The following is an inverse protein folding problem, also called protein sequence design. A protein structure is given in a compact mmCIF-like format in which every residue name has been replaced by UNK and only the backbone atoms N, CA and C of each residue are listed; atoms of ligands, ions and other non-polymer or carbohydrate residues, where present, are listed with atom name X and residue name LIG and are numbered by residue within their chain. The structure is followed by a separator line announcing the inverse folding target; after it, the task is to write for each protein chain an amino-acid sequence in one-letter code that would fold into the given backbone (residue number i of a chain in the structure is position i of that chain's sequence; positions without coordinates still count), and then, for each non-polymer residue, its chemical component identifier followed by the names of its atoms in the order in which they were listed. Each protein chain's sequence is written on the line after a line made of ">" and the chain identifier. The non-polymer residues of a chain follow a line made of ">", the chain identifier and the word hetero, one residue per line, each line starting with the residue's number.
data_IF_826280213923
#
_entry.id   IF_826280213923
#
_cell.length_a   1.000
_cell.length_b   1.000
_cell.length_c   1.000
_cell.angle_alpha   90.00
_cell.angle_beta   90.00
_cell.angle_gamma   90.00
#
_symmetry.space_group_name_H-M   'P 1'
#
loop_
_entity.id
_entity.type
_entity.pdbx_description
1 polymer ?
#
# COMPACT_ATOMS: atom_id res chain seq x y z
N UNK A 1 3.23 2.79 -5.87
CA UNK A 1 1.83 3.51 -5.23
C UNK A 1 1.88 5.04 -4.97
N UNK A 2 1.16 5.72 -5.07
CA UNK A 2 0.94 7.17 -4.30
C UNK A 2 -0.54 7.08 -3.91
N UNK A 3 -0.23 8.03 -2.53
CA UNK A 3 -1.58 8.19 -2.02
C UNK A 3 -1.94 9.96 -1.46
N UNK A 4 -3.12 10.24 -1.86
CA UNK A 4 -3.35 12.05 -1.42
C UNK A 4 -4.17 11.93 0.04
N UNK A 5 -3.15 12.93 0.40
CA UNK A 5 -3.51 12.65 2.12
C UNK A 5 -5.11 14.03 1.60
N UNK A 6 -6.17 13.64 1.90
CA UNK A 6 -7.53 15.21 1.66
C UNK A 6 -6.88 16.02 2.73
N UNK A 7 -6.57 15.86 3.75
CA UNK A 7 -6.67 16.45 4.93
C UNK A 7 -5.20 18.05 5.17
N UNK A 8 -4.35 17.14 4.66
CA UNK A 8 -3.20 17.93 4.66
C UNK A 8 -2.62 18.36 3.10
N UNK A 9 -3.03 17.90 2.09
CA UNK A 9 -2.75 17.68 0.60
C UNK A 9 -1.45 17.39 0.51
N UNK A 10 -1.29 16.52 1.21
CA UNK A 10 0.46 15.78 0.86
C UNK A 10 0.62 14.30 -0.24
N UNK A 11 0.82 14.56 -1.17
CA UNK A 11 1.46 13.36 -1.69
C UNK A 11 2.20 12.18 -1.18
N UNK A 12 1.98 11.12 -0.34
CA UNK A 12 2.41 9.93 -0.15
C UNK A 12 3.01 8.94 -1.30
N UNK A 13 4.24 9.49 -1.74
CA UNK A 13 5.13 8.41 -2.79
C UNK A 13 5.86 7.40 -2.47
N UNK A 14 6.16 6.12 -2.67
CA UNK A 14 7.23 4.96 -2.69
C UNK A 14 7.83 5.54 -4.01
N UNK A 15 9.10 5.11 -3.36
CA UNK A 15 10.40 5.05 -4.43
C UNK A 15 11.61 4.61 -4.34
N UNK A 16 12.62 4.33 -4.81
CA UNK A 16 13.71 3.45 -4.30
C UNK A 16 14.57 4.41 -3.68
N UNK A 17 15.57 4.08 -2.74
CA UNK A 17 16.47 4.52 -1.78
C UNK A 17 17.71 5.18 -3.30
N UNK A 18 18.13 6.88 -2.60
CA UNK A 18 18.98 7.06 -3.44
C UNK A 18 20.35 6.10 -3.27
N UNK A 19 20.76 5.63 -1.87
CA UNK A 19 21.89 4.83 -2.08
C UNK A 19 21.36 3.83 -1.52
N UNK A 20 22.42 2.63 -2.05
CA UNK A 20 22.30 0.84 -2.38
C UNK A 20 22.57 0.40 -0.71
N UNK A 21 21.61 -0.29 -0.43
CA UNK A 21 22.40 -1.18 1.14
C UNK A 21 23.52 -1.73 1.47
N UNK A 22 23.83 -3.08 1.92
CA UNK A 22 24.77 -3.72 2.25
C UNK A 22 24.76 -4.74 0.98
N UNK A 23 23.68 -5.01 0.81
CA UNK A 23 23.44 -6.24 -0.16
C UNK A 23 23.52 -5.81 -1.99
N UNK A 24 23.54 -4.22 -2.14
CA UNK A 24 23.93 -3.64 -3.41
C UNK A 24 22.68 -3.35 -3.79
N UNK A 25 21.24 -3.32 -3.10
CA UNK A 25 19.77 -3.30 -3.43
C UNK A 25 19.75 -1.98 -3.29
N UNK A 26 18.89 -1.50 -4.22
CA UNK A 26 18.02 -0.07 -3.64
C UNK A 26 16.80 -0.62 -3.00
N UNK A 27 16.22 0.08 -1.50
CA UNK A 27 15.36 -0.20 -0.77
C UNK A 27 14.12 0.75 -1.34
N UNK A 28 13.08 -0.12 -1.00
CA UNK A 28 11.65 1.09 -1.04
C UNK A 28 11.45 2.25 0.03
N UNK A 29 11.36 3.30 -0.32
CA UNK A 29 11.42 4.59 0.67
C UNK A 29 9.72 5.21 0.27
N UNK A 30 9.12 5.63 1.63
CA UNK A 30 8.37 6.64 1.70
C UNK A 30 8.64 8.27 1.78
N UNK A 31 8.08 9.34 0.92
CA UNK A 31 7.85 10.55 1.21
C UNK A 31 6.78 11.35 1.03
N UNK A 32 6.07 11.93 1.81
CA UNK A 32 5.08 13.31 1.98
C UNK A 32 5.71 13.86 1.36
N UNK A 33 5.12 14.55 0.19
CA UNK A 33 5.43 15.80 -1.09
C UNK A 33 4.55 16.83 -1.12
N UNK A 34 4.33 17.48 -1.00
CA UNK A 34 3.91 18.85 -1.53
C UNK A 34 4.16 20.09 -1.82
N UNK A 35 3.37 20.55 -2.69
CA UNK A 35 3.85 21.63 -3.66
C UNK A 35 3.42 23.09 -3.67
N UNK A 36 4.49 24.06 -2.71
CA UNK A 36 4.01 25.50 -2.38
C UNK A 36 2.99 25.97 -3.50
N UNK A 37 2.29 26.43 -3.23
CA UNK A 37 1.04 26.98 -4.30
C UNK A 37 1.70 28.23 -4.55
N UNK A 38 2.78 29.25 -3.95
CA UNK A 38 2.71 30.23 -4.38
C UNK A 38 4.64 30.46 -4.46
N UNK A 39 5.41 29.74 -4.25
CA UNK A 39 6.95 29.39 -4.98
C UNK A 39 6.93 28.63 -6.14
N UNK A 40 5.89 27.10 -6.05
CA UNK A 40 5.89 26.09 -6.58
C UNK A 40 6.92 25.39 -6.49
N UNK A 41 7.72 25.74 -5.45
CA UNK A 41 8.96 24.64 -4.71
C UNK A 41 8.42 23.18 -4.73
N UNK A 42 8.87 22.21 -4.36
CA UNK A 42 8.72 20.93 -3.51
C UNK A 42 9.03 20.59 -2.53
N UNK A 43 8.20 20.60 -0.95
CA UNK A 43 8.78 19.81 -0.21
C UNK A 43 8.53 18.40 0.29
N UNK A 44 9.36 17.85 0.72
CA UNK A 44 9.71 16.73 0.53
C UNK A 44 10.23 15.95 2.19
N UNK A 45 9.57 15.29 2.84
CA UNK A 45 9.73 14.98 4.27
C UNK A 45 9.71 13.12 3.65
N UNK A 46 11.09 12.99 4.57
CA UNK A 46 10.87 11.83 4.43
C UNK A 46 10.17 11.06 5.35
N UNK A 47 9.21 9.72 5.15
CA UNK A 47 8.33 8.94 6.34
C UNK A 47 9.88 8.69 7.56
N UNK A 48 8.95 8.53 9.03
CA UNK A 48 9.95 8.77 9.60
C UNK A 48 10.83 7.19 9.73
N UNK A 49 10.06 6.15 9.32
CA UNK A 49 10.47 4.70 9.41
C UNK A 49 10.90 4.33 7.88
N UNK A 50 11.59 4.81 7.62
CA UNK A 50 12.52 4.65 6.01
C UNK A 50 13.77 4.28 6.43
N UNK A 51 14.55 2.58 6.00
CA UNK A 51 15.84 2.55 6.56
C UNK A 51 16.55 2.65 5.18
N UNK A 52 17.52 1.91 5.27
CA UNK A 52 18.32 1.28 4.30
C UNK A 52 18.85 0.16 4.61
N UNK A 53 18.37 -0.54 5.24
CA UNK A 53 18.43 -2.05 5.41
C UNK A 53 17.11 -2.64 4.95
N UNK A 54 15.81 -2.28 5.01
CA UNK A 54 14.71 -2.88 4.45
C UNK A 54 13.81 -1.77 3.60
N UNK A 55 12.73 -2.02 3.07
CA UNK A 55 11.80 -1.31 2.52
C UNK A 55 10.77 -1.05 3.28
N UNK A 56 10.20 0.55 3.08
CA UNK A 56 8.37 0.60 3.12
C UNK A 56 8.36 1.12 2.47
N UNK A 57 6.60 0.98 1.80
CA UNK A 57 6.12 1.18 0.84
C UNK A 57 4.91 1.48 1.35
N UNK A 58 3.84 1.93 -0.17
CA UNK A 58 2.68 1.80 0.02
C UNK A 58 1.90 2.06 0.91
N UNK A 59 2.08 3.72 1.44
CA UNK A 59 1.86 3.76 2.38
C UNK A 59 0.69 4.63 2.53
N UNK A 60 -0.88 4.32 3.24
CA UNK A 60 -1.97 4.46 3.07
C UNK A 60 -2.53 5.19 4.59
N UNK A 61 -3.51 6.02 4.66
CA UNK A 61 -4.45 6.83 6.29
C UNK A 61 -5.51 5.93 5.87
N UNK A 62 -6.07 5.94 7.13
CA UNK A 62 -7.49 5.37 7.17
C UNK A 62 -8.36 6.11 6.58
N UNK A 63 -9.64 5.90 6.43
CA UNK A 63 -10.60 6.94 6.22
C UNK A 63 -10.99 7.80 7.20
N UNK A 64 -10.58 7.23 8.35
CA UNK A 64 -10.81 8.36 10.12
C UNK A 64 -9.88 8.97 10.38
N UNK A 65 -8.73 8.79 9.56
CA UNK A 65 -7.68 9.68 9.86
C UNK A 65 -6.99 9.42 11.33
N UNK A 66 -6.81 7.87 11.80
CA UNK A 66 -6.66 7.21 12.80
C UNK A 66 -5.46 6.87 12.63
N UNK A 67 -5.16 6.12 11.55
CA UNK A 67 -4.03 5.08 11.76
C UNK A 67 -3.32 5.62 10.03
N UNK A 68 -1.89 4.70 10.07
CA UNK A 68 -1.39 4.87 8.70
C UNK A 68 -1.68 2.98 8.69
N UNK A 69 -1.60 2.74 7.27
CA UNK A 69 -0.95 1.38 7.01
C UNK A 69 -0.02 1.54 5.38
N UNK A 70 1.28 0.66 5.43
CA UNK A 70 2.28 0.60 4.67
C UNK A 70 2.97 -1.20 4.92
N UNK A 71 3.10 -1.12 3.59
CA UNK A 71 3.89 -2.60 3.37
C UNK A 71 5.74 -2.22 3.66
N UNK A 72 6.01 -3.30 3.93
CA UNK A 72 7.45 -3.48 4.62
C UNK A 72 8.48 -5.36 4.67
N UNK A 73 9.32 -5.45 4.26
CA UNK A 73 10.09 -6.56 4.68
C UNK A 73 11.32 -6.10 6.17
N UNK A 74 10.51 -5.33 6.76
CA UNK A 74 11.35 -5.23 8.16
C UNK A 74 11.50 -5.90 8.63
N UNK A 75 12.68 -6.88 9.27
CA UNK A 75 12.76 -7.93 10.45
C UNK A 75 11.56 -7.94 11.56
N UNK A 76 10.80 -9.63 11.79
CA UNK A 76 10.03 -9.73 12.41
C UNK A 76 9.05 -10.17 11.96
N UNK A 77 8.52 -9.39 10.62
CA UNK A 77 7.28 -9.66 9.88
C UNK A 77 6.69 -11.71 9.79
N UNK A 78 6.07 -12.32 8.71
CA UNK A 78 5.92 -13.29 8.75
C UNK A 78 6.14 -13.84 7.30
N UNK A 79 6.48 -12.83 5.91
CA UNK A 79 6.77 -13.31 5.03
C UNK A 79 7.91 -12.17 4.48
N UNK A 80 7.86 -12.08 3.40
CA UNK A 80 8.48 -11.54 2.01
C UNK A 80 8.36 -9.84 2.27
N UNK A 81 6.99 -9.66 2.42
CA UNK A 81 6.51 -8.25 2.57
C UNK A 81 5.37 -8.62 3.14
N UNK A 82 5.26 -7.50 4.59
CA UNK A 82 3.97 -7.81 5.62
C UNK A 82 2.98 -6.29 5.16
N UNK A 83 2.09 -6.43 5.67
CA UNK A 83 0.72 -5.34 5.81
C UNK A 83 1.70 -5.00 7.20
N UNK A 84 1.67 -3.58 8.07
CA UNK A 84 1.80 -3.11 9.05
C UNK A 84 0.91 -1.61 9.55
N UNK A 85 0.74 -1.53 10.94
CA UNK A 85 -0.20 -0.63 10.74
C UNK A 85 0.03 0.04 12.03
N UNK A 86 0.41 1.60 12.15
CA UNK A 86 0.30 2.36 13.19
C UNK A 86 -0.67 3.49 13.45
N UNK A 87 -0.93 3.73 15.01
CA UNK A 87 -1.61 5.17 15.14
C UNK A 87 -0.95 6.84 14.50
N UNK A 88 -1.85 7.42 14.21
CA UNK A 88 -1.62 9.00 13.49
C UNK A 88 -1.29 9.41 15.02
N UNK A 89 -0.35 10.12 15.44
CA UNK A 89 -0.17 11.18 16.58
C UNK A 89 -0.06 12.52 16.61
N UNK A 90 0.41 12.77 15.30
CA UNK A 90 0.43 14.22 14.64
C UNK A 90 0.04 14.06 12.78
N UNK A 91 -0.90 15.01 12.41
CA UNK A 91 -0.96 14.99 10.64
C UNK A 91 -1.07 16.50 10.35
N UNK A 92 0.56 16.93 10.29
CA UNK A 92 -0.25 18.71 9.85
C UNK A 92 0.85 18.78 9.08
N UNK A 93 1.56 20.24 8.63
CA UNK A 93 2.16 20.56 7.74
C UNK A 93 3.76 20.10 7.82
N UNK A 94 3.93 19.70 8.85
CA UNK A 94 5.65 18.95 8.91
C UNK A 94 5.54 17.34 8.66
N UNK A 95 4.28 16.85 8.33
CA UNK A 95 3.90 15.76 7.93
C UNK A 95 3.36 14.70 8.89
N UNK A 96 3.26 13.53 9.08
CA UNK A 96 3.02 12.35 9.78
C UNK A 96 3.94 12.27 11.00
N UNK A 97 3.60 11.92 11.83
CA UNK A 97 4.24 11.55 13.26
C UNK A 97 3.59 10.11 13.41
N UNK A 98 4.00 9.04 13.56
CA UNK A 98 2.86 7.84 14.26
C UNK A 98 3.93 7.17 15.63
N UNK A 99 2.64 6.35 16.18
CA UNK A 99 2.90 5.69 17.23
C UNK A 99 3.86 4.30 17.37
N UNK A 100 3.50 3.25 17.94
CA UNK A 100 3.93 2.08 18.17
C UNK A 100 3.36 1.25 16.30
N UNK A 101 4.37 0.59 16.36
CA UNK A 101 4.24 -0.23 14.81
C UNK A 101 3.40 -1.40 15.11
N UNK A 102 2.41 -2.18 14.86
CA UNK A 102 1.80 -3.00 14.42
C UNK A 102 1.85 -3.98 13.43
N UNK A 103 2.51 -5.34 12.81
CA UNK A 103 2.23 -6.31 11.80
C UNK A 103 0.46 -6.34 12.19
N UNK A 104 0.02 -6.20 11.09
CA UNK A 104 -1.59 -6.58 11.13
C UNK A 104 -1.71 -8.04 11.23
N UNK A 105 -0.84 -9.33 11.78
CA UNK A 105 -0.81 -10.49 12.00
C UNK A 105 -0.75 -11.57 10.99
N UNK A 106 -1.20 -12.59 11.23
CA UNK A 106 -1.26 -13.85 10.39
C UNK A 106 -2.97 -13.92 9.43
N UNK A 107 -3.82 -13.57 9.88
CA UNK A 107 -4.44 -13.29 9.08
C UNK A 107 -5.13 -12.72 7.62
N UNK A 108 -4.16 -11.75 7.51
CA UNK A 108 -3.41 -10.92 6.67
C UNK A 108 -2.57 -10.63 5.95
N UNK A 109 -1.16 -11.11 6.56
CA UNK A 109 0.12 -11.59 6.34
C UNK A 109 0.21 -12.72 6.17
N UNK A 110 0.73 -13.26 5.00
CA UNK A 110 1.21 -14.86 4.81
C UNK A 110 2.83 -14.87 4.68
N UNK A 111 3.18 -15.61 4.36
CA UNK A 111 4.88 -16.29 4.12
C UNK A 111 5.11 -15.75 2.79
N UNK A 112 4.47 -15.38 2.07
CA UNK A 112 4.85 -14.56 0.71
C UNK A 112 4.91 -12.74 0.57
N UNK A 113 4.20 -12.30 -0.08
CA UNK A 113 4.14 -11.20 -0.52
C UNK A 113 2.58 -10.65 -0.22
N UNK A 114 2.69 -9.15 0.34
CA UNK A 114 1.13 -9.15 1.09
C UNK A 114 1.55 -7.37 1.15
N UNK A 115 0.77 -6.74 0.30
CA UNK A 115 0.92 -5.48 -0.38
C UNK A 115 0.13 -4.65 -0.92
N UNK A 116 0.35 -3.02 -1.17
CA UNK A 116 -0.30 -2.30 -2.02
C UNK A 116 -2.13 -2.30 -1.28
N UNK A 117 -2.01 -1.93 0.16
CA UNK A 117 -2.78 -1.42 0.82
C UNK A 117 -3.70 -0.05 0.40
N UNK A 118 -5.20 -0.48 0.27
CA UNK A 118 -6.00 0.36 -0.03
C UNK A 118 -7.71 0.54 0.66
N UNK A 119 -7.76 1.65 0.92
CA UNK A 119 -9.61 1.63 1.04
C UNK A 119 -10.09 2.17 -0.23
N UNK A 120 -11.64 1.44 -0.07
CA UNK A 120 -12.37 2.13 -1.13
C UNK A 120 -13.44 3.03 -0.63
N UNK A 121 -14.06 4.15 -1.11
CA UNK A 121 -14.53 4.88 -0.67
C UNK A 121 -15.93 4.57 0.37
N UNK A 122 -15.94 3.53 0.36
CA UNK A 122 -16.99 3.40 1.59
C UNK A 122 -16.14 3.13 2.88
N UNK A 123 -15.03 2.91 3.15
CA UNK A 123 -14.17 2.43 3.67
C UNK A 123 -13.61 1.15 3.55
N UNK A 124 -14.05 0.32 2.74
CA UNK A 124 -14.02 -1.21 2.76
C UNK A 124 -11.93 -1.63 2.84
N UNK A 125 -11.65 -2.02 3.30
CA UNK A 125 -10.43 -2.47 3.12
C UNK A 125 -9.89 -3.38 1.87
N UNK A 126 -8.81 -2.95 1.06
CA UNK A 126 -8.35 -4.09 0.08
C UNK A 126 -6.69 -4.18 0.45
N UNK A 127 -6.09 -5.22 -0.24
CA UNK A 127 -4.78 -5.58 -0.09
C UNK A 127 -4.50 -6.46 -1.64
N UNK A 128 -2.97 -6.62 -1.61
CA UNK A 128 -2.66 -7.67 -2.54
C UNK A 128 -2.10 -8.42 -2.22
N UNK A 129 -2.27 -10.06 -2.14
CA UNK A 129 -1.49 -10.83 -1.83
C UNK A 129 -0.47 -12.34 -2.61
N UNK A 130 0.66 -12.63 -2.69
CA UNK A 130 0.93 -13.81 -2.86
C UNK A 130 0.11 -15.29 -2.48
N UNK A 131 0.59 -14.86 -1.23
CA UNK A 131 0.09 -16.36 -0.26
C UNK A 131 -1.13 -16.44 0.61
N UNK A 132 -2.05 -15.44 0.07
CA UNK A 132 -3.65 -16.42 0.20
C UNK A 132 -4.26 -16.81 -0.76
N UNK A 133 -4.85 -17.62 -1.25
CA UNK A 133 -5.39 -18.85 -2.07
C UNK A 133 -6.26 -17.72 -2.89
N UNK A 134 -5.85 -17.44 -4.28
CA UNK A 134 -6.21 -17.13 -5.27
C UNK A 134 -6.03 -17.86 -6.72
N UNK A 135 -6.05 -17.09 -7.96
CA UNK A 135 -6.06 -17.48 -8.76
C UNK A 135 -4.98 -17.55 -9.87
N UNK A 136 -4.01 -16.23 -9.24
CA UNK A 136 -2.80 -15.92 -10.12
C UNK A 136 -1.70 -15.76 -9.51
N UNK A 137 -0.36 -14.97 -9.32
CA UNK A 137 0.31 -14.78 -8.46
C UNK A 137 -0.07 -13.49 -7.33
N UNK A 138 -0.12 -12.82 -8.04
CA UNK A 138 -0.83 -12.23 -7.10
C UNK A 138 -1.93 -11.24 -7.08
N UNK A 139 -3.05 -12.04 -6.32
CA UNK A 139 -4.30 -11.19 -6.35
C UNK A 139 -5.13 -10.48 -5.05
N UNK A 140 -6.52 -9.28 -5.50
CA UNK A 140 -6.70 -8.86 -4.90
C UNK A 140 -7.93 -9.13 -3.67
N UNK A 141 -7.64 -9.53 -2.26
CA UNK A 141 -8.37 -9.16 -1.66
C UNK A 141 -9.37 -8.06 -0.73
N UNK A 142 -9.62 -8.71 0.02
CA UNK A 142 -10.30 -7.54 1.28
C UNK A 142 -10.66 -8.12 2.72
N UNK A 143 -11.19 -7.40 3.86
CA UNK A 143 -10.81 -7.53 4.71
C UNK A 143 -12.59 -7.59 5.21
N UNK A 144 -13.54 -8.79 5.23
CA UNK A 144 -14.89 -8.36 5.37
C UNK A 144 -14.97 -8.58 7.07
N UNK A 145 -15.35 -6.53 7.19
CA UNK A 145 -15.72 -5.98 8.68
C UNK A 145 -16.39 -6.77 9.19
N UNK A 146 -17.61 -7.34 9.21
CA UNK A 146 -18.74 -8.02 9.91
C UNK A 146 -18.10 -9.52 10.27
N UNK A 147 -17.31 -10.65 9.24
CA UNK A 147 -16.56 -11.55 9.77
C UNK A 147 -15.44 -11.75 10.31
N UNK A 148 -14.45 -10.73 9.95
CA UNK A 148 -13.15 -10.90 10.45
C UNK A 148 -11.98 -11.68 9.54
N UNK A 149 -12.83 -12.01 8.26
CA UNK A 149 -12.42 -13.04 7.11
C UNK A 149 -11.79 -12.21 6.10
N UNK A 150 -10.39 -12.49 5.78
CA UNK A 150 -10.04 -12.19 4.08
C UNK A 150 -10.64 -13.08 3.07
N UNK A 151 -11.48 -12.09 2.12
CA UNK A 151 -11.84 -12.78 1.30
C UNK A 151 -11.08 -12.69 -0.25
N UNK A 152 -11.43 -13.48 -1.06
CA UNK A 152 -10.45 -13.06 -2.45
C UNK A 152 -11.66 -12.34 -3.10
N UNK A 153 -11.31 -11.17 -3.94
CA UNK A 153 -11.93 -9.95 -4.34
C UNK A 153 -12.75 -10.85 -6.10
N UNK A 154 -12.43 -11.74 -6.36
CA UNK A 154 -13.17 -12.69 -7.22
C UNK A 154 -12.77 -11.94 -9.04
N UNK A 155 -13.75 -12.72 -9.40
CA UNK A 155 -13.43 -12.41 -11.30
C UNK A 155 -14.58 -11.54 -11.25
N UNK A 156 -13.91 -10.37 -12.10
CA UNK A 156 -13.54 -10.50 -13.08
C UNK A 156 -12.16 -9.24 -12.43
N UNK A 157 -12.29 -8.95 -11.25
CA UNK A 157 -11.32 -8.39 -10.64
C UNK A 157 -9.75 -8.93 -10.48
N UNK A 158 -10.12 -10.44 -10.01
CA UNK A 158 -8.56 -11.26 -10.20
C UNK A 158 -8.74 -11.97 -11.23
N UNK A 159 -7.55 -12.50 -12.33
CA UNK A 159 -7.24 -13.77 -13.10
C UNK A 159 -6.09 -14.70 -12.99
N UNK A 160 -5.80 -14.98 -13.86
CA UNK A 160 -4.51 -16.07 -14.09
C UNK A 160 -3.49 -15.65 -13.63
N UNK A 161 -3.27 -14.25 -13.53
CA UNK A 161 -1.71 -13.39 -13.60
C UNK A 161 -2.03 -12.08 -12.55
N UNK A 162 -0.83 -11.62 -12.48
CA UNK A 162 -0.87 -10.62 -11.09
C UNK A 162 -1.62 -9.35 -11.55
N UNK A 163 -2.55 -9.17 -10.17
CA UNK A 163 -3.40 -8.63 -9.71
C UNK A 163 -3.28 -7.45 -8.60
N UNK A 164 -3.34 -6.66 -8.89
CA UNK A 164 -2.76 -5.51 -7.60
C UNK A 164 -2.94 -4.05 -7.30
N UNK A 165 -3.13 -3.46 -6.38
CA UNK A 165 -2.54 -2.07 -6.35
C UNK A 165 -4.37 -1.39 -6.58
N UNK A 166 -4.84 -2.35 -6.17
CA UNK A 166 -6.79 -1.84 -6.69
C UNK A 166 -6.81 -0.22 -5.52
N UNK A 167 -7.74 0.28 -6.64
CA UNK A 167 -8.26 1.56 -6.27
C UNK A 167 -9.91 1.30 -6.43
N UNK A 168 -10.46 1.53 -5.52
CA UNK A 168 -12.01 1.13 -5.83
C UNK A 168 -13.23 2.39 -5.29
N UNK A 169 -13.68 2.87 -6.51
CA UNK A 169 -14.81 3.52 -5.90
C UNK A 169 -16.13 3.14 -5.97
N UNK A 170 -16.32 2.31 -4.97
CA UNK A 170 -17.60 1.85 -5.15
C UNK A 170 -18.84 2.21 -4.78
N UNK A 171 -18.97 3.48 -4.38
CA UNK A 171 -20.48 4.50 -4.67
C UNK A 171 -20.24 5.01 -6.34
N UNK A 172 -19.04 4.77 -6.83
CA UNK A 172 -19.50 5.21 -8.41
C UNK A 172 -19.36 4.04 -9.12
N UNK A 173 -19.84 2.68 -8.51
CA UNK A 173 -19.70 1.56 -8.94
C UNK A 173 -18.24 1.21 -9.87
N UNK A 174 -17.37 1.81 -9.69
CA UNK A 174 -16.17 1.96 -10.66
C UNK A 174 -14.58 1.40 -10.01
N UNK A 175 -13.95 0.73 -10.95
CA UNK A 175 -12.19 1.20 -9.95
C UNK A 175 -11.23 0.43 -11.03
N UNK A 176 -10.45 0.48 -10.21
CA UNK A 176 -8.97 0.76 -11.37
C UNK A 176 -8.02 -0.66 -10.34
N UNK A 177 -7.48 -1.58 -11.36
CA UNK A 177 -6.15 -2.42 -11.11
C UNK A 177 -4.88 -2.18 -11.77
N UNK A 178 -3.88 -2.76 -11.48
CA UNK A 178 -2.92 -3.14 -11.96
C UNK A 178 -2.83 -4.64 -12.71
N UNK A 179 -2.56 -5.02 -13.53
CA UNK A 179 -2.48 -6.39 -14.20
C UNK A 179 -1.37 -6.97 -14.96
N UNK A 180 -0.93 -7.97 -15.49
CA UNK A 180 -0.11 -8.28 -16.45
C UNK A 180 -0.82 -9.18 -17.07
N UNK A 181 -2.45 -9.36 -17.38
CA UNK A 181 -2.87 -10.22 -17.89
C UNK A 181 -2.84 -10.26 -19.04
N UNK A 182 -2.89 -8.78 -19.64
CA UNK A 182 -3.02 -8.58 -21.03
C UNK A 182 -1.74 -8.83 -21.94
N UNK A 183 -0.78 -9.37 -21.30
CA UNK A 183 0.39 -9.40 -21.75
C UNK A 183 1.51 -10.66 -21.66
N UNK A 184 0.72 -11.63 -21.18
CA UNK A 184 0.85 -13.13 -20.61
C UNK A 184 1.61 -12.96 -19.23
N UNK A 185 1.90 -12.22 -19.02
CA UNK A 185 2.90 -11.88 -17.71
C UNK A 185 3.92 -11.07 -17.80
N UNK A 186 3.84 -10.38 -18.84
CA UNK A 186 5.48 -9.90 -18.64
C UNK A 186 5.17 -7.92 -18.56
N UNK A 187 4.15 -7.38 -19.02
CA UNK A 187 3.85 -5.98 -18.57
C UNK A 187 2.93 -5.73 -17.86
N UNK A 188 2.95 -4.51 -16.73
CA UNK A 188 1.96 -4.63 -16.13
C UNK A 188 1.14 -3.07 -16.93
N UNK A 189 -0.53 -3.02 -16.53
CA UNK A 189 -1.24 -2.16 -17.33
C UNK A 189 -2.02 -2.38 -16.44
N UNK A 190 -3.18 -0.72 -16.42
CA UNK A 190 -3.78 -0.33 -15.96
C UNK A 190 -5.48 -0.98 -16.52
N UNK A 191 -6.13 -1.64 -15.78
CA UNK A 191 -7.35 -2.00 -16.04
C UNK A 191 -8.64 -1.57 -15.38
N UNK A 192 -9.79 -1.09 -16.05
CA UNK A 192 -10.97 -0.09 -15.69
C UNK A 192 -11.96 -1.59 -15.15
N UNK A 193 -12.31 -1.40 -14.28
CA UNK A 193 -13.61 -2.43 -14.24
C UNK A 193 -15.04 -2.21 -13.36
#
# INVERSE_FOLDING_TARGET
>A
MSFVDPNTGFIYVTRNSKKKNANRERVLQVFAMRQNAVTKKWLEIPFQLNNQAYSVADLIISPDGSKVIFASDMPGGYGKSDLYEAPILQNDESGIKIGEVKNMGPEINTALRDNFPSYSDSGQFYFSSEGHLGFGGLDIFFLDASTGLVLNAGKPINSAYDDFAPQIHDKDAWGTITSNRGNRGYNDNLYFF
#
